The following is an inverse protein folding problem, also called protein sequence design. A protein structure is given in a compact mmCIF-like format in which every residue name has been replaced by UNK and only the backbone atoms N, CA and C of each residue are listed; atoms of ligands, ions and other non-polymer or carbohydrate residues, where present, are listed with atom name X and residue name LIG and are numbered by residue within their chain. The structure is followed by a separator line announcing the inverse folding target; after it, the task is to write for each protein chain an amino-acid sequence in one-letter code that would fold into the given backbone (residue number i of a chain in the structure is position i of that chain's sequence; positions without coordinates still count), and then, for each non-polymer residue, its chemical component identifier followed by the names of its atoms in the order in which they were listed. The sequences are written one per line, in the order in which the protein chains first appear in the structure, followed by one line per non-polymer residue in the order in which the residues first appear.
data_IF_710691801781
#
_entry.id   IF_710691801781
#
_cell.length_a   1.000
_cell.length_b   1.000
_cell.length_c   1.000
_cell.angle_alpha   90.00
_cell.angle_beta   90.00
_cell.angle_gamma   90.00
#
_symmetry.space_group_name_H-M   'P 1'
#
loop_
_entity.id
_entity.type
_entity.pdbx_description
1 polymer ?
#
# COMPACT_ATOMS: atom_id res chain seq x y z
N UNK A 1 -20.19 -9.04 4.23
CA UNK A 1 -20.64 -10.65 3.36
C UNK A 1 -19.71 -10.48 2.50
N UNK A 2 -18.66 -11.61 2.24
CA UNK A 2 -17.64 -11.67 1.13
C UNK A 2 -18.01 -11.64 -0.08
N UNK A 3 -19.31 -11.89 -0.58
CA UNK A 3 -19.98 -12.00 -1.97
C UNK A 3 -20.03 -10.46 -2.34
N UNK A 4 -19.83 -9.36 -1.30
CA UNK A 4 -20.29 -8.25 -1.96
C UNK A 4 -19.51 -7.32 -1.29
N UNK A 5 -18.01 -7.86 -0.93
CA UNK A 5 -16.73 -7.04 -0.50
C UNK A 5 -15.22 -7.32 -1.07
N UNK A 6 -15.63 -7.01 -2.41
CA UNK A 6 -14.20 -7.29 -3.09
C UNK A 6 -12.95 -6.92 -2.12
N UNK A 7 -11.88 -7.23 -2.17
CA UNK A 7 -10.41 -6.89 -1.41
C UNK A 7 -9.54 -6.58 -2.34
N UNK A 8 -8.88 -5.22 -2.53
CA UNK A 8 -7.96 -5.20 -3.94
C UNK A 8 -6.54 -4.89 -2.91
N UNK A 9 -5.40 -5.08 -3.61
CA UNK A 9 -4.22 -4.99 -3.06
C UNK A 9 -3.25 -4.80 -4.41
N UNK A 10 -2.11 -4.41 -4.29
CA UNK A 10 -0.98 -4.33 -4.82
C UNK A 10 0.63 -3.83 -4.55
N UNK A 11 1.68 -4.37 -4.97
CA UNK A 11 2.73 -3.98 -4.50
C UNK A 11 3.05 -2.77 -4.52
N UNK A 12 2.65 -2.02 -5.22
CA UNK A 12 3.08 -0.23 -5.21
C UNK A 12 3.48 0.37 -4.51
N UNK A 13 2.69 0.27 -3.32
CA UNK A 13 2.77 1.02 -1.75
C UNK A 13 3.38 0.14 -1.13
N UNK A 14 3.48 -1.12 -0.73
CA UNK A 14 3.90 -1.67 0.93
C UNK A 14 5.71 -1.82 0.16
N UNK A 15 5.38 -2.43 -0.91
CA UNK A 15 6.73 -2.70 -1.59
C UNK A 15 7.56 -1.54 -2.08
N UNK A 16 6.78 -0.77 -2.70
CA UNK A 16 6.88 0.63 -3.48
C UNK A 16 7.65 -0.32 -4.98
N UNK A 17 7.16 -1.27 -5.71
CA UNK A 17 7.08 -2.06 -6.95
C UNK A 17 6.25 -1.47 -7.94
N UNK A 18 5.80 0.67 -8.06
CA UNK A 18 4.94 0.41 -8.80
C UNK A 18 5.06 0.42 -10.59
N UNK A 19 6.24 0.44 -10.71
CA UNK A 19 6.32 -0.42 -11.99
C UNK A 19 5.99 -1.35 -12.46
N UNK A 20 6.09 -2.52 -11.75
CA UNK A 20 5.65 -3.66 -11.76
C UNK A 20 4.31 -3.92 -12.17
N UNK A 21 3.44 -3.24 -11.79
CA UNK A 21 2.25 -3.17 -12.60
C UNK A 21 1.26 -4.59 -12.19
N UNK A 22 1.38 -5.01 -10.87
CA UNK A 22 0.82 -6.27 -10.38
C UNK A 22 -0.37 -5.38 -9.17
N UNK A 23 -1.74 -6.04 -9.18
CA UNK A 23 -2.58 -6.00 -8.56
C UNK A 23 -3.24 -7.08 -8.26
N UNK A 24 -4.15 -7.34 -7.08
CA UNK A 24 -4.77 -8.55 -6.86
C UNK A 24 -6.47 -8.26 -5.97
N UNK A 25 -7.02 -8.37 -7.41
CA UNK A 25 -8.64 -8.76 -7.00
C UNK A 25 -8.80 -10.02 -6.05
N UNK A 26 -9.26 -10.49 -5.08
CA UNK A 26 -9.62 -10.88 -4.16
C UNK A 26 -11.38 -11.01 -3.63
N UNK A 27 -12.09 -11.68 -4.11
CA UNK A 27 -13.52 -11.86 -4.32
C UNK A 27 -13.93 -12.95 -4.22
N UNK A 28 -15.25 -13.16 -3.74
CA UNK A 28 -15.88 -14.05 -3.44
C UNK A 28 -17.03 -14.55 -4.30
N UNK A 29 -17.29 -13.44 -5.41
CA UNK A 29 -17.94 -13.35 -6.72
C UNK A 29 -17.45 -13.81 -7.60
N UNK A 30 -18.42 -15.42 -8.03
CA UNK A 30 -17.93 -16.22 -9.39
C UNK A 30 -17.88 -15.58 -10.88
N UNK A 31 -19.35 -14.30 -10.42
CA UNK A 31 -18.80 -13.01 -11.73
C UNK A 31 -17.90 -12.40 -11.64
N UNK A 32 -17.64 -11.98 -10.33
CA UNK A 32 -16.15 -11.27 -10.45
C UNK A 32 -15.01 -11.65 -10.99
N UNK A 33 -14.87 -12.64 -10.21
CA UNK A 33 -13.78 -13.59 -10.83
C UNK A 33 -13.95 -13.99 -12.31
N UNK A 34 -14.84 -14.32 -12.83
CA UNK A 34 -14.83 -14.22 -14.32
C UNK A 34 -14.11 -12.96 -15.20
N UNK A 35 -14.85 -11.96 -14.76
CA UNK A 35 -14.64 -10.65 -15.70
C UNK A 35 -13.28 -10.48 -14.92
N UNK A 36 -12.47 -10.77 -14.09
CA UNK A 36 -10.89 -10.49 -13.51
C UNK A 36 -10.10 -11.46 -14.51
N UNK A 37 -10.74 -12.96 -14.81
CA UNK A 37 -10.14 -13.81 -15.89
C UNK A 37 -9.47 -13.70 -17.16
N UNK A 38 -11.03 -12.51 -17.77
CA UNK A 38 -10.99 -12.31 -18.73
C UNK A 38 -10.36 -10.77 -19.04
N UNK A 39 -10.10 -10.14 -18.05
CA UNK A 39 -9.04 -8.85 -18.07
C UNK A 39 -7.86 -9.04 -17.91
N UNK A 40 -7.45 -9.98 -17.38
CA UNK A 40 -6.10 -10.59 -17.15
C UNK A 40 -5.61 -11.27 -18.12
N UNK A 41 -6.31 -11.59 -19.19
CA UNK A 41 -6.19 -11.94 -20.64
C UNK A 41 -5.50 -11.06 -21.47
N UNK A 42 -6.15 -9.78 -21.36
CA UNK A 42 -5.73 -8.73 -21.83
C UNK A 42 -4.59 -7.84 -21.25
N UNK A 43 -4.64 -7.34 -19.93
CA UNK A 43 -3.71 -6.62 -18.81
C UNK A 43 -3.02 -7.53 -17.98
N UNK A 44 -2.83 -8.67 -17.96
CA UNK A 44 -2.54 -9.44 -16.77
C UNK A 44 -0.53 -9.54 -16.84
N UNK A 45 -0.10 -9.40 -15.90
CA UNK A 45 1.14 -9.55 -15.70
C UNK A 45 1.90 -10.59 -15.87
N UNK A 46 2.97 -10.10 -16.43
CA UNK A 46 4.38 -11.67 -17.50
C UNK A 46 4.21 -12.41 -16.60
N UNK A 47 4.83 -13.95 -17.04
CA UNK A 47 4.84 -14.95 -16.60
C UNK A 47 6.43 -14.72 -15.33
N UNK A 48 7.42 -13.97 -16.12
CA UNK A 48 8.06 -13.59 -15.21
C UNK A 48 8.03 -12.58 -13.96
N UNK A 49 7.47 -11.80 -14.62
CA UNK A 49 7.16 -10.68 -13.21
C UNK A 49 6.00 -12.15 -11.78
N UNK A 50 5.37 -12.64 -12.84
CA UNK A 50 4.77 -13.64 -11.59
C UNK A 50 5.79 -14.59 -10.59
N UNK A 51 6.29 -15.28 -11.35
CA UNK A 51 7.54 -15.93 -10.97
C UNK A 51 8.50 -15.09 -9.60
N UNK A 52 8.84 -14.11 -10.08
CA UNK A 52 9.87 -13.35 -9.63
C UNK A 52 8.82 -12.97 -7.94
N UNK A 53 7.75 -12.23 -8.46
CA UNK A 53 6.81 -12.22 -7.37
C UNK A 53 6.27 -13.51 -6.48
N UNK A 54 6.16 -14.42 -7.28
CA UNK A 54 5.67 -15.65 -6.35
C UNK A 54 7.04 -16.61 -5.47
N UNK A 55 8.60 -16.09 -5.78
CA UNK A 55 9.57 -16.24 -5.00
C UNK A 55 10.32 -15.45 -4.16
N UNK A 56 9.53 -13.98 -4.25
CA UNK A 56 10.15 -12.92 -3.25
C UNK A 56 8.68 -13.31 -2.10
N UNK A 57 7.43 -13.79 -2.41
CA UNK A 57 6.58 -13.51 -1.41
C UNK A 57 6.53 -15.43 -0.44
N UNK A 58 7.41 -15.99 -1.25
CA UNK A 58 7.84 -17.64 -0.67
C UNK A 58 8.62 -17.53 0.55
N UNK A 59 9.48 -15.85 0.43
CA UNK A 59 10.40 -16.02 1.63
C UNK A 59 9.51 -15.54 2.85
N UNK A 60 8.79 -16.03 3.60
CA UNK A 60 8.01 -15.50 4.99
C UNK A 60 8.93 -14.94 5.77
N UNK A 61 10.06 -15.19 5.85
CA UNK A 61 11.18 -14.65 6.63
C UNK A 61 11.70 -13.05 6.51
N UNK A 62 11.87 -13.19 5.03
CA UNK A 62 12.47 -11.96 4.89
C UNK A 62 11.21 -11.01 4.45
N UNK A 63 9.77 -11.29 4.29
CA UNK A 63 8.71 -10.54 3.94
C UNK A 63 8.32 -10.06 6.05
N UNK A 64 8.43 -10.62 6.72
CA UNK A 64 8.00 -10.38 7.81
C UNK A 64 9.49 -9.23 8.58
N UNK A 65 10.63 -9.69 8.17
CA UNK A 65 11.78 -8.44 8.24
C UNK A 65 11.36 -7.05 7.64
N UNK A 66 10.63 -7.33 6.31
CA UNK A 66 10.61 -6.66 5.55
C UNK A 66 9.37 -5.34 5.88
N UNK A 67 8.27 -5.77 6.22
CA UNK A 67 7.40 -5.12 6.64
C UNK A 67 7.52 -4.70 8.58
N UNK A 68 8.02 -5.06 9.49
CA UNK A 68 8.73 -4.66 10.14
C UNK A 68 9.62 -3.53 10.44
N UNK A 69 10.58 -3.25 9.55
CA UNK A 69 11.62 -2.14 8.97
C UNK A 69 11.09 -1.36 8.15
N UNK A 70 10.18 -1.48 7.58
CA UNK A 70 9.48 -0.76 6.53
C UNK A 70 8.31 0.51 7.31
N UNK A 71 7.64 -0.52 8.02
CA UNK A 71 6.77 -0.27 9.67
C UNK A 71 7.55 1.28 9.84
N UNK A 72 8.86 0.46 10.79
CA UNK A 72 9.76 1.75 11.60
C UNK A 72 10.06 2.61 10.61
N UNK A 73 10.21 2.48 9.44
CA UNK A 73 11.38 3.61 8.67
C UNK A 73 10.08 4.35 8.19
N UNK A 74 8.90 4.23 7.97
CA UNK A 74 7.82 5.20 7.66
C UNK A 74 7.58 5.76 8.98
N UNK A 75 7.24 4.86 10.14
CA UNK A 75 6.75 6.26 11.48
C UNK A 75 8.12 6.91 11.60
N UNK A 76 9.57 6.64 11.68
CA UNK A 76 10.90 7.27 11.85
C UNK A 76 10.47 8.37 10.64
N UNK A 77 10.16 8.45 9.44
CA UNK A 77 10.03 9.40 8.51
C UNK A 77 8.60 10.26 8.66
N UNK A 78 7.45 9.74 9.38
CA UNK A 78 5.95 10.70 9.45
C UNK A 78 7.09 11.44 10.80
N UNK A 79 7.56 11.25 12.15
CA UNK A 79 7.75 12.17 12.89
C UNK A 79 8.74 12.82 12.38
N UNK A 80 9.47 12.75 11.36
CA UNK A 80 10.21 14.05 11.17
C UNK A 80 9.56 14.77 10.30
N UNK A 81 8.94 14.51 9.28
CA UNK A 81 8.04 15.68 8.53
C UNK A 81 7.07 16.35 9.34
N UNK A 82 6.40 15.43 10.54
CA UNK A 82 5.48 16.01 11.51
C UNK A 82 6.21 17.16 12.61
N UNK A 83 7.68 16.65 13.04
CA UNK A 83 8.50 17.95 14.09
C UNK A 83 9.10 19.23 13.24
N UNK A 84 9.46 18.91 12.02
CA UNK A 84 9.44 19.49 10.70
C UNK A 84 8.46 21.10 11.06
N UNK A 85 7.03 20.22 10.35
CA UNK A 85 6.06 21.03 10.32
C UNK A 85 5.37 22.00 11.29
N UNK A 86 5.50 20.98 12.78
CA UNK A 86 5.00 21.88 14.19
C UNK A 86 6.02 23.20 14.75
N UNK A 87 7.42 22.64 14.48
CA UNK A 87 8.55 23.47 14.31
C UNK A 87 8.39 25.15 13.19
N UNK A 88 7.85 25.24 12.68
CA UNK A 88 7.62 25.88 11.48
C UNK A 88 6.15 26.71 11.67
N UNK A 89 5.10 25.98 12.10
CA UNK A 89 3.69 26.48 12.51
C UNK A 89 3.20 25.77 13.56
N UNK A 90 3.45 26.23 14.93
CA UNK A 90 2.77 25.15 16.22
C UNK A 90 1.69 25.30 16.34
N UNK A 91 0.59 26.23 14.88
CA UNK A 91 -0.51 25.29 15.25
C UNK A 91 -1.49 24.58 13.92
N UNK A 92 0.02 24.05 13.33
CA UNK A 92 -0.14 22.98 12.43
C UNK A 92 -0.98 21.58 13.11
N UNK A 93 -2.29 21.51 12.40
CA UNK A 93 -2.89 20.21 12.74
C UNK A 93 -2.10 18.68 11.73
N UNK A 94 -2.02 18.01 12.59
CA UNK A 94 -1.23 16.56 11.74
C UNK A 94 -2.04 15.43 12.22
N UNK A 95 -2.82 14.93 11.61
CA UNK A 95 -3.41 13.86 11.71
C UNK A 95 -2.80 12.34 11.93
N UNK A 96 -2.68 11.96 13.24
CA UNK A 96 -2.07 10.14 13.67
C UNK A 96 -1.83 9.59 12.02
N UNK A 97 -0.96 9.09 11.91
CA UNK A 97 -0.45 8.12 11.48
C UNK A 97 -1.54 7.04 10.81
N UNK A 98 -1.99 6.50 10.15
CA UNK A 98 -2.89 5.42 9.76
C UNK A 98 -2.17 4.40 8.67
N UNK A 99 -1.10 4.10 8.57
CA UNK A 99 -0.32 3.31 7.78
C UNK A 99 -0.16 3.67 6.77
N UNK A 100 -0.04 5.06 6.22
CA UNK A 100 0.19 5.77 4.86
C UNK A 100 1.75 6.30 4.70
N UNK A 101 2.09 6.37 3.69
CA UNK A 101 3.23 6.99 2.99
C UNK A 101 3.74 8.64 2.76
N UNK A 102 2.11 9.33 3.31
CA UNK A 102 2.18 10.26 3.14
C UNK A 102 1.34 11.23 4.85
N UNK A 103 1.30 12.56 4.85
CA UNK A 103 0.70 13.21 5.88
C UNK A 103 -0.22 13.86 5.73
N UNK A 104 -1.52 13.72 6.58
CA UNK A 104 -3.22 14.79 6.30
C UNK A 104 -2.86 15.87 7.39
N UNK A 105 -1.93 17.03 6.68
CA UNK A 105 -2.21 18.31 7.12
C UNK A 105 -2.83 19.56 7.17
N UNK A 106 -3.39 19.82 7.97
CA UNK A 106 -4.28 21.27 7.89
C UNK A 106 -3.92 22.71 7.95
N UNK A 107 -3.63 23.77 7.45
CA UNK A 107 -2.97 24.66 7.14
C UNK A 107 -4.69 25.78 7.47
N UNK A 108 -5.24 25.62 7.90
CA UNK A 108 -6.40 26.25 8.20
C UNK A 108 -6.09 27.04 10.26
N UNK A 109 -6.12 28.27 8.88
CA UNK A 109 -6.22 29.73 10.31
C UNK A 109 -6.92 29.38 11.26
N UNK A 110 -7.10 29.14 12.46
CA UNK A 110 -7.37 29.54 13.71
C UNK A 110 -8.10 30.39 13.75
N UNK A 111 -9.38 30.75 13.49
CA UNK A 111 -9.46 32.39 13.71
C UNK A 111 -10.47 32.75 15.26
#
# INVERSE_FOLDING_TARGET
DPMRTPFLWSFSKDFGLSGVHFGVLYDGSKELSTIGAELNFLFGPSSVIQQTLASLLGDHQWIHSYINMSGTRLLEQYQLVKDRLEKLDQRTIIRTPEGWVWVWVSFRRSY
#
